data_IF_844253775424
#
_entry.id   IF_844253775424
#
_cell.length_a   1.000
_cell.length_b   1.000
_cell.length_c   1.000
_cell.angle_alpha   90.00
_cell.angle_beta   90.00
_cell.angle_gamma   90.00
#
_symmetry.space_group_name_H-M   'P 1'
#
loop_
_entity.id
_entity.type
_entity.pdbx_description
1 polymer ?
#
# COMPACT_ATOMS: atom_id res chain seq x y z
N UNK A 1 -5.80 13.66 7.34
CA UNK A 1 -6.92 12.50 7.90
C UNK A 1 -6.86 13.17 9.33
N UNK A 2 -7.98 13.16 9.43
CA UNK A 2 -8.48 13.65 10.78
C UNK A 2 -8.87 12.32 12.09
N UNK A 3 -8.20 12.05 12.53
CA UNK A 3 -7.49 10.59 13.83
C UNK A 3 -8.24 10.73 15.09
N UNK A 4 -8.96 10.02 15.13
CA UNK A 4 -10.08 9.92 16.96
C UNK A 4 -9.27 8.12 17.17
N UNK A 5 -8.89 8.27 18.57
CA UNK A 5 -8.81 6.99 19.25
C UNK A 5 -9.81 5.74 18.74
N UNK A 6 -11.40 6.30 18.55
CA UNK A 6 -12.12 5.29 18.06
C UNK A 6 -11.43 4.32 16.42
N UNK A 7 -10.91 5.48 15.73
CA UNK A 7 -10.32 5.09 14.81
C UNK A 7 -9.04 3.80 14.42
N UNK A 8 -8.47 3.53 15.63
CA UNK A 8 -7.57 2.79 15.64
C UNK A 8 -7.87 0.99 16.17
N UNK A 9 -9.07 0.82 16.64
CA UNK A 9 -9.63 -0.33 17.09
C UNK A 9 -9.86 -1.28 15.90
N UNK A 10 -10.18 -0.40 14.64
CA UNK A 10 -10.12 -1.37 13.61
C UNK A 10 -8.92 -1.84 13.23
N UNK A 11 -7.99 -1.39 13.14
CA UNK A 11 -6.35 -1.98 13.04
C UNK A 11 -6.07 -2.57 14.46
N UNK A 12 -6.53 -2.40 15.44
CA UNK A 12 -5.88 -2.87 16.40
C UNK A 12 -6.47 -4.47 16.58
N UNK A 13 -7.88 -4.79 15.70
CA UNK A 13 -8.14 -6.09 15.47
C UNK A 13 -7.47 -7.02 14.62
N UNK A 14 -6.38 -6.44 13.99
CA UNK A 14 -5.70 -7.11 12.79
C UNK A 14 -4.08 -6.60 13.77
N UNK A 15 -3.84 -6.03 13.96
CA UNK A 15 -2.72 -5.61 14.63
C UNK A 15 -2.63 -4.91 16.12
N UNK A 16 -2.41 -5.75 17.09
CA UNK A 16 -2.84 -5.83 18.44
C UNK A 16 -2.05 -4.88 19.29
N UNK A 17 -0.24 -5.00 18.56
CA UNK A 17 0.42 -4.28 19.19
C UNK A 17 0.88 -2.95 18.36
N UNK A 18 0.17 -2.58 17.47
CA UNK A 18 -0.01 -1.04 17.08
C UNK A 18 -1.10 -0.47 18.19
N UNK A 19 -0.51 0.54 18.10
CA UNK A 19 -1.07 1.98 18.67
C UNK A 19 -1.25 3.04 18.40
N UNK A 20 -2.03 4.75 19.10
CA UNK A 20 -1.73 5.61 18.11
C UNK A 20 -1.03 6.36 19.50
N UNK A 21 -0.42 7.53 18.92
CA UNK A 21 0.28 8.37 19.83
C UNK A 21 -0.41 9.59 19.35
N UNK A 22 -1.51 10.13 19.79
CA UNK A 22 -2.27 10.90 19.89
C UNK A 22 -1.94 12.23 20.24
N UNK A 23 -0.70 12.55 21.25
CA UNK A 23 0.35 13.73 21.02
C UNK A 23 0.98 13.87 19.86
N UNK A 24 1.55 13.07 19.31
CA UNK A 24 2.73 12.99 18.41
C UNK A 24 1.94 12.91 17.01
N UNK A 25 0.71 12.64 17.22
CA UNK A 25 -0.12 12.01 15.39
C UNK A 25 0.66 11.14 14.71
N UNK A 26 0.88 9.93 15.41
CA UNK A 26 1.58 8.42 15.02
C UNK A 26 0.85 7.61 15.24
N UNK A 27 0.85 6.44 14.36
CA UNK A 27 0.67 5.17 15.09
C UNK A 27 2.32 4.72 15.13
N UNK A 28 2.53 3.91 16.14
CA UNK A 28 3.76 3.14 16.72
C UNK A 28 3.50 1.72 17.08
N UNK A 29 4.25 0.93 17.24
CA UNK A 29 4.70 -0.77 17.56
C UNK A 29 5.03 -1.54 16.21
N UNK A 30 4.40 -2.75 16.93
CA UNK A 30 5.09 -4.24 16.15
C UNK A 30 3.85 -4.61 15.42
N UNK A 31 3.91 -4.32 13.98
CA UNK A 31 3.17 -4.76 12.82
C UNK A 31 3.41 -6.34 12.62
N UNK A 32 2.87 -7.07 13.32
CA UNK A 32 2.76 -8.69 12.86
C UNK A 32 1.60 -9.23 12.65
N UNK A 33 1.94 -10.54 11.84
CA UNK A 33 0.95 -10.91 10.68
C UNK A 33 1.38 -12.31 10.50
N UNK A 34 0.29 -12.89 9.63
CA UNK A 34 0.42 -14.15 8.70
C UNK A 34 0.10 -13.66 7.44
N UNK A 35 0.54 -14.18 6.30
CA UNK A 35 0.28 -13.75 5.11
C UNK A 35 0.64 -14.90 3.95
N UNK A 36 -0.55 -14.86 2.79
CA UNK A 36 -0.68 -16.06 1.96
C UNK A 36 -1.33 -15.16 0.60
N UNK A 37 0.15 -15.79 -0.36
CA UNK A 37 -0.47 -15.24 -1.82
C UNK A 37 -1.13 -16.68 -2.39
N UNK A 38 -2.72 -16.37 -3.02
CA UNK A 38 -3.27 -17.58 -3.57
C UNK A 38 -3.40 -17.88 -4.97
N UNK A 39 -2.64 -16.92 -5.50
CA UNK A 39 -1.65 -16.68 -6.74
C UNK A 39 -2.79 -15.39 -7.25
N UNK A 40 -3.56 -15.04 -7.17
CA UNK A 40 -3.83 -13.83 -7.18
C UNK A 40 -4.39 -12.73 -6.38
N UNK A 41 -4.77 -12.91 -4.72
CA UNK A 41 -4.36 -11.92 -3.82
C UNK A 41 -3.80 -12.21 -2.31
N UNK A 42 -3.18 -11.34 -1.94
CA UNK A 42 -2.66 -11.26 -0.61
C UNK A 42 -3.71 -11.26 0.61
N UNK A 43 -3.86 -12.61 1.39
CA UNK A 43 -4.94 -12.49 2.60
C UNK A 43 -3.40 -12.25 3.67
N UNK A 44 -4.59 -11.53 4.52
CA UNK A 44 -3.72 -11.30 6.15
C UNK A 44 -4.89 -12.46 7.06
N UNK A 45 -3.47 -12.68 7.99
CA UNK A 45 -3.64 -13.47 8.64
C UNK A 45 -4.77 -14.93 8.24
N UNK A 46 -4.48 -15.15 6.98
CA UNK A 46 -5.33 -16.48 6.39
C UNK A 46 -6.00 -17.45 7.77
N UNK A 47 -7.32 -17.79 8.00
CA UNK A 47 -7.60 -19.08 8.51
C UNK A 47 -6.87 -20.33 8.23
N UNK A 48 -6.64 -21.15 9.12
CA UNK A 48 -5.85 -22.22 8.47
C UNK A 48 -6.74 -23.48 7.97
N UNK A 49 -5.73 -23.14 6.56
CA UNK A 49 -6.70 -23.56 5.40
C UNK A 49 -5.13 -25.16 5.08
N UNK A 50 -5.73 -26.42 4.95
CA UNK A 50 -4.36 -26.81 4.45
C UNK A 50 -3.53 -27.14 3.23
N UNK A 51 -2.27 -26.98 3.48
CA UNK A 51 -1.01 -26.61 2.31
C UNK A 51 -0.53 -25.41 1.80
N UNK A 52 -1.08 -24.41 2.55
CA UNK A 52 -0.76 -23.27 1.71
C UNK A 52 0.65 -22.36 2.01
N UNK A 53 1.38 -21.96 1.47
CA UNK A 53 2.34 -21.37 1.78
C UNK A 53 2.45 -20.22 2.82
N UNK A 54 2.33 -20.49 3.33
CA UNK A 54 2.01 -19.55 4.81
C UNK A 54 3.37 -18.57 4.95
N UNK A 55 3.53 -17.31 4.89
CA UNK A 55 4.80 -16.67 5.90
C UNK A 55 4.74 -15.85 6.43
N UNK A 56 5.67 -15.62 7.60
CA UNK A 56 5.40 -14.46 8.69
C UNK A 56 5.97 -13.21 8.54
N UNK A 57 5.34 -12.24 8.98
CA UNK A 57 6.06 -10.82 9.14
C UNK A 57 6.10 -10.45 10.36
N UNK A 58 6.75 -9.50 10.88
CA UNK A 58 7.43 -8.85 11.98
C UNK A 58 8.00 -8.13 11.52
N UNK A 59 7.53 -6.49 12.48
CA UNK A 59 8.41 -5.23 11.90
C UNK A 59 7.58 -4.25 12.88
N UNK A 60 8.65 -3.60 13.59
CA UNK A 60 8.78 -2.33 14.34
C UNK A 60 8.76 -0.99 13.27
N UNK A 61 7.33 -0.09 13.31
CA UNK A 61 6.66 1.01 12.33
C UNK A 61 6.81 2.00 13.23
N UNK A 62 6.67 3.11 12.63
CA UNK A 62 6.31 4.60 12.51
C UNK A 62 5.68 4.79 11.09
N UNK A 63 4.38 5.37 11.29
CA UNK A 63 3.32 5.97 10.72
C UNK A 63 3.12 7.43 10.90
N UNK A 64 3.61 8.72 10.22
CA UNK A 64 3.74 9.92 10.48
C UNK A 64 1.84 10.40 9.75
N UNK A 65 1.47 10.67 10.60
CA UNK A 65 -0.24 10.89 10.29
C UNK A 65 -0.38 12.67 10.04
N UNK A 66 0.64 13.56 10.72
CA UNK A 66 0.96 14.46 10.36
C UNK A 66 2.04 15.19 9.85
N UNK A 67 2.54 14.25 8.60
CA UNK A 67 3.48 14.16 7.58
C UNK A 67 2.86 13.13 6.09
N UNK A 68 3.04 14.23 5.29
CA UNK A 68 2.18 13.47 4.05
C UNK A 68 3.28 13.54 2.93
N UNK A 69 3.42 12.53 2.11
CA UNK A 69 4.11 12.26 1.03
C UNK A 69 3.80 12.84 -0.03
N UNK A 70 4.21 13.11 -1.23
CA UNK A 70 3.58 13.58 -2.56
C UNK A 70 2.51 13.25 -2.83
N UNK A 71 1.74 11.75 -2.70
CA UNK A 71 0.63 11.29 -2.80
C UNK A 71 0.03 12.12 -2.01
N UNK A 72 -0.02 13.06 -0.56
CA UNK A 72 -0.94 13.05 0.54
C UNK A 72 -1.21 11.78 1.33
N UNK A 73 -0.47 10.66 1.63
CA UNK A 73 -0.12 9.63 2.45
C UNK A 73 0.99 10.10 3.56
N UNK A 74 -0.07 9.07 4.27
CA UNK A 74 1.28 9.29 5.57
C UNK A 74 2.35 8.60 5.22
N UNK A 75 3.73 9.50 5.91
CA UNK A 75 5.29 8.68 5.69
C UNK A 75 5.30 7.45 6.86
N UNK A 76 5.39 6.27 6.67
CA UNK A 76 5.62 5.57 6.87
C UNK A 76 7.48 4.76 7.11
N UNK A 77 7.64 4.24 8.24
CA UNK A 77 9.11 4.00 8.68
C UNK A 77 9.10 2.60 9.18
N UNK A 78 9.83 1.71 8.86
CA UNK A 78 10.45 0.44 9.49
C UNK A 78 11.70 1.13 10.47
N UNK A 79 11.06 0.53 12.11
CA UNK A 79 12.10 1.12 12.83
C UNK A 79 13.06 0.67 13.55
N UNK A 80 12.91 -0.88 13.38
CA UNK A 80 13.38 -2.25 14.19
C UNK A 80 14.53 -2.45 13.05
N UNK A 81 15.23 -1.68 12.11
CA UNK A 81 15.92 -2.08 11.25
C UNK A 81 16.16 -3.53 10.41
N UNK A 82 14.93 -3.96 10.14
CA UNK A 82 15.01 -5.61 9.88
C UNK A 82 15.17 -5.38 7.99
N UNK A 83 15.00 -4.41 7.51
CA UNK A 83 14.25 -4.14 6.20
C UNK A 83 16.04 -3.85 5.51
N UNK A 84 16.77 -2.48 6.63
CA UNK A 84 17.98 -1.87 6.11
C UNK A 84 19.61 -3.51 6.97
N UNK A 85 19.00 -4.18 7.21
CA UNK A 85 20.02 -5.15 7.57
C UNK A 85 19.64 -6.29 6.58
N UNK A 86 18.48 -6.51 6.18
CA UNK A 86 18.11 -7.72 4.96
C UNK A 86 19.49 -7.15 3.82
N UNK A 87 19.15 -6.00 3.32
CA UNK A 87 19.60 -4.87 1.96
C UNK A 87 21.31 -5.27 2.47
N UNK A 88 21.30 -5.25 3.68
CA UNK A 88 23.28 -5.25 3.83
C UNK A 88 23.56 -6.29 3.52
N UNK A 89 23.16 -7.50 4.65
CA UNK A 89 23.29 -8.90 3.88
C UNK A 89 23.38 -9.59 2.70
N UNK A 90 22.61 -8.88 2.22
CA UNK A 90 22.43 -9.67 0.76
C UNK A 90 23.16 -8.64 -0.20
N UNK A 91 23.25 -7.57 -0.27
CA UNK A 91 23.83 -6.74 -1.11
C UNK A 91 22.58 -5.95 -2.39
N UNK A 92 21.66 -6.38 -1.27
CA UNK A 92 20.65 -5.57 -2.33
C UNK A 92 20.56 -3.80 -1.97
N UNK A 93 20.83 -2.81 -3.36
CA UNK A 93 20.24 -1.54 -2.89
C UNK A 93 18.87 -1.22 -2.00
N UNK A 94 19.07 -0.47 -1.01
CA UNK A 94 17.76 -0.07 -0.32
C UNK A 94 16.20 0.56 -1.12
N UNK A 95 16.64 1.03 -2.06
CA UNK A 95 15.78 1.41 -2.86
C UNK A 95 15.03 -0.08 -3.96
N UNK A 96 15.68 -0.61 -3.93
CA UNK A 96 14.88 -2.50 -4.85
C UNK A 96 14.38 -2.75 -3.62
N UNK A 97 14.64 -2.27 -2.65
CA UNK A 97 13.55 -2.48 -1.88
C UNK A 97 12.33 -2.15 -1.07
N UNK A 98 12.44 -0.90 -1.81
CA UNK A 98 11.32 0.18 -1.81
C UNK A 98 11.79 1.14 -0.51
N UNK A 99 13.09 1.67 0.10
CA UNK A 99 12.80 2.36 0.85
C UNK A 99 14.02 3.68 0.73
N UNK A 100 13.25 5.02 0.27
CA UNK A 100 13.55 6.19 0.35
C UNK A 100 15.00 6.57 1.09
N UNK A 101 15.29 7.44 -0.01
CA UNK A 101 16.73 7.94 0.93
C UNK A 101 16.70 8.73 2.36
N UNK A 102 15.27 9.08 2.66
CA UNK A 102 15.37 9.40 3.90
C UNK A 102 14.51 8.26 5.19
N UNK A 103 14.83 6.93 4.27
CA UNK A 103 14.59 5.97 5.34
C UNK A 103 13.15 5.79 5.56
N UNK A 104 11.31 6.25 4.81
CA UNK A 104 10.65 6.22 4.30
C UNK A 104 10.55 5.15 3.40
N UNK A 105 9.62 4.44 3.56
CA UNK A 105 8.77 3.23 3.13
C UNK A 105 8.35 3.59 1.62
N UNK A 106 8.80 3.75 0.12
CA UNK A 106 7.76 4.05 -1.02
C UNK A 106 6.84 2.70 -1.03
N UNK A 107 5.30 2.96 -0.39
CA UNK A 107 3.81 2.02 -0.21
C UNK A 107 3.04 2.08 -1.92
N UNK A 108 4.44 2.49 -2.92
CA UNK A 108 3.48 2.60 -4.12
C UNK A 108 3.59 4.11 -5.05
N UNK A 109 2.76 3.73 -5.92
CA UNK A 109 2.44 4.94 -6.59
C UNK A 109 0.52 5.50 -6.71
N UNK A 110 0.40 6.45 -6.12
CA UNK A 110 -1.31 6.94 -5.67
C UNK A 110 -1.62 7.81 -6.82
N UNK A 111 -2.49 8.46 -6.68
CA UNK A 111 -3.34 9.57 -7.79
C UNK A 111 -3.66 10.35 -6.50
N UNK A 112 -3.90 11.31 -6.60
CA UNK A 112 -4.42 12.56 -5.55
C UNK A 112 -5.59 11.99 -5.29
N UNK A 113 -6.56 11.47 -6.46
CA UNK A 113 -8.37 10.99 -6.08
C UNK A 113 -8.05 9.60 -4.87
N UNK A 114 -6.94 8.81 -5.19
CA UNK A 114 -7.10 7.72 -4.17
C UNK A 114 -6.78 8.36 -2.99
N UNK A 115 -5.72 9.17 -2.62
CA UNK A 115 -5.12 9.76 -1.47
C UNK A 115 -6.23 10.11 -0.94
N UNK A 116 -7.29 11.19 -1.60
CA UNK A 116 -7.85 11.99 -1.26
C UNK A 116 -9.11 11.27 -0.05
N UNK A 117 -9.45 10.01 -0.64
CA UNK A 117 -10.42 9.26 -0.01
C UNK A 117 -10.09 7.89 0.65
N UNK A 118 -8.99 7.92 1.02
CA UNK A 118 -8.29 6.72 1.78
C UNK A 118 -8.84 7.16 3.23
N UNK A 119 -8.83 6.03 3.63
CA UNK A 119 -9.46 5.73 5.08
C UNK A 119 -8.53 5.07 5.59
N UNK A 120 -7.99 6.04 7.09
CA UNK A 120 -6.87 5.25 8.02
C UNK A 120 -6.78 3.98 8.07
N UNK A 121 -7.98 3.63 8.78
CA UNK A 121 -7.35 1.63 8.48
C UNK A 121 -7.33 1.21 7.22
N UNK A 122 -8.16 1.07 5.87
CA UNK A 122 -7.67 1.05 4.55
C UNK A 122 -6.22 1.05 4.47
N UNK A 123 -5.35 2.96 4.72
CA UNK A 123 -4.56 2.56 4.76
C UNK A 123 -3.32 1.87 5.18
N UNK A 124 -3.89 1.49 6.45
CA UNK A 124 -2.74 0.20 7.38
C UNK A 124 -3.57 -0.94 7.17
N UNK A 125 -4.27 -1.41 7.00
CA UNK A 125 -4.47 -2.63 6.49
C UNK A 125 -4.21 -3.33 5.11
N UNK A 126 -4.46 -2.26 4.28
CA UNK A 126 -4.27 -2.89 2.87
C UNK A 126 -2.76 -2.15 2.27
N UNK A 127 -2.55 -1.05 2.69
CA UNK A 127 -0.99 -0.60 1.99
C UNK A 127 -0.01 -0.90 2.49
N UNK A 128 -0.31 -0.23 4.28
CA UNK A 128 1.20 -0.56 4.89
C UNK A 128 1.29 -2.21 4.86
N UNK A 129 0.42 -2.64 5.32
CA UNK A 129 0.92 -4.35 5.17
C UNK A 129 1.20 -4.85 4.27
N UNK A 130 0.48 -4.39 2.66
CA UNK A 130 1.31 -5.50 1.74
C UNK A 130 2.45 -4.73 1.35
N UNK A 131 2.87 -3.91 1.61
CA UNK A 131 4.47 -3.65 1.77
C UNK A 131 5.23 -4.25 2.60
N UNK A 132 4.53 -4.77 4.22
CA UNK A 132 5.58 -5.71 4.60
C UNK A 132 5.56 -7.04 4.71
N UNK A 133 4.29 -7.33 3.83
CA UNK A 133 4.40 -8.60 3.21
C UNK A 133 4.87 -9.17 2.09
N UNK A 134 5.28 -7.64 1.14
CA UNK A 134 6.22 -8.09 0.21
C UNK A 134 7.79 -7.99 0.94
N UNK A 135 8.10 -7.55 2.01
CA UNK A 135 9.43 -7.57 2.53
C UNK A 135 9.55 -8.83 3.18
N UNK A 136 8.37 -9.83 3.85
CA UNK A 136 8.40 -10.50 4.63
C UNK A 136 8.48 -12.01 3.19
N UNK A 137 7.76 -11.42 2.24
CA UNK A 137 7.79 -12.76 1.22
C UNK A 137 9.26 -12.14 0.76
N UNK A 138 9.32 -11.53 0.22
CA UNK A 138 11.43 -11.51 -0.58
C UNK A 138 12.33 -12.04 0.75
N UNK A 139 12.31 -11.44 2.28
CA UNK A 139 13.20 -12.30 2.60
C UNK A 139 13.04 -13.45 2.93
N UNK A 140 11.68 -14.17 2.94
CA UNK A 140 11.59 -15.62 3.40
C UNK A 140 11.92 -16.23 2.11
N UNK A 141 11.48 -16.21 0.85
CA UNK A 141 11.78 -16.70 -0.24
C UNK A 141 13.04 -16.33 -1.14
N UNK A 142 14.32 -15.36 -0.81
CA UNK A 142 15.02 -14.69 -1.39
C UNK A 142 14.70 -14.39 -2.94
N UNK A 143 13.39 -13.95 -3.15
CA UNK A 143 12.97 -13.57 -4.57
C UNK A 143 11.83 -12.47 -4.28
N UNK A 144 11.89 -11.71 -5.27
CA UNK A 144 10.45 -10.87 -5.60
C UNK A 144 9.04 -11.47 -5.64
N UNK A 145 8.05 -10.97 -4.73
CA UNK A 145 6.59 -10.79 -4.97
C UNK A 145 6.13 -11.61 -5.85
N UNK A 146 5.61 -12.20 -6.54
CA UNK A 146 4.67 -12.48 -7.54
C UNK A 146 3.45 -11.64 -8.21
N UNK A 147 3.08 -10.96 -6.95
CA UNK A 147 1.76 -9.83 -7.38
C UNK A 147 2.21 -8.56 -8.12
N UNK A 148 3.18 -8.26 -8.25
CA UNK A 148 4.25 -7.01 -9.06
C UNK A 148 4.15 -6.12 -8.60
N UNK A 149 4.95 -5.33 -8.70
CA UNK A 149 4.87 -3.98 -8.38
C UNK A 149 5.21 -2.62 -9.61
N UNK A 150 5.01 -1.81 -9.35
CA UNK A 150 5.18 -0.42 -10.21
C UNK A 150 6.47 0.11 -10.36
N UNK A 151 7.58 0.28 -11.64
CA UNK A 151 8.82 0.88 -11.75
C UNK A 151 9.02 1.84 -10.64
N UNK A 152 10.06 2.01 -10.73
CA UNK A 152 10.57 3.77 -9.74
C UNK A 152 10.46 4.76 -10.81
N UNK A 153 10.31 5.91 -9.58
CA UNK A 153 10.11 6.99 -9.78
C UNK A 153 9.12 7.53 -11.35
N UNK A 154 9.26 8.11 -12.54
CA UNK A 154 8.56 8.83 -13.43
C UNK A 154 8.49 7.51 -13.83
N UNK A 155 8.78 6.36 -14.39
CA UNK A 155 8.52 5.45 -14.92
C UNK A 155 6.82 5.02 -14.49
N UNK A 156 7.37 4.22 -13.19
CA UNK A 156 6.20 4.06 -12.73
C UNK A 156 5.19 4.81 -12.51
N UNK A 157 4.98 6.12 -12.29
CA UNK A 157 4.11 7.42 -12.47
C UNK A 157 3.39 6.97 -13.97
N UNK A 158 4.09 6.85 -14.84
CA UNK A 158 3.76 6.42 -16.67
C UNK A 158 2.84 5.13 -16.39
N UNK A 159 3.54 4.48 -16.38
CA UNK A 159 3.01 2.89 -16.02
C UNK A 159 1.48 3.34 -15.21
N UNK A 160 1.41 3.74 -13.92
CA UNK A 160 -0.17 4.05 -13.07
C UNK A 160 -0.56 5.00 -14.45
N UNK A 161 -0.36 6.11 -14.97
CA UNK A 161 -1.59 6.48 -16.05
C UNK A 161 -1.86 5.84 -16.81
N UNK A 162 -0.97 4.79 -17.60
CA UNK A 162 -1.53 4.17 -19.15
C UNK A 162 -2.06 3.17 -18.20
N UNK A 163 -2.28 1.96 -16.70
CA UNK A 163 -2.88 1.57 -16.58
C UNK A 163 -4.71 2.06 -16.05
N UNK A 164 -4.64 3.38 -15.84
CA UNK A 164 -5.99 4.22 -15.74
C UNK A 164 -6.58 4.71 -17.03
N UNK A 165 -5.79 4.77 -17.99
CA UNK A 165 -6.66 4.80 -19.07
C UNK A 165 -7.18 3.63 -19.90
N UNK A 166 -6.27 2.61 -20.15
CA UNK A 166 -6.63 0.96 -20.18
C UNK A 166 -7.81 1.16 -19.68
N UNK A 167 -7.95 0.91 -18.31
CA UNK A 167 -9.04 0.31 -17.39
C UNK A 167 -10.28 1.72 -17.62
N UNK A 168 -9.75 2.21 -17.89
CA UNK A 168 -11.50 3.69 -18.82
C UNK A 168 -11.60 3.00 -20.02
N UNK A 169 -10.94 2.47 -20.95
CA UNK A 169 -11.78 2.04 -21.93
C UNK A 169 -12.94 0.73 -21.88
N UNK A 170 -12.28 -0.06 -20.85
CA UNK A 170 -12.96 -1.13 -20.41
C UNK A 170 -13.57 -1.41 -19.13
N UNK A 171 -13.90 -0.52 -18.58
CA UNK A 171 -14.91 -0.02 -17.41
C UNK A 171 -16.04 -0.22 -18.13
N UNK A 172 -17.11 -0.53 -17.65
CA UNK A 172 -18.81 -0.45 -17.34
C UNK A 172 -18.81 1.05 -16.99
N UNK A 173 -20.05 1.17 -17.88
CA UNK A 173 -21.12 2.64 -16.98
C UNK A 173 -20.93 2.62 -15.14
N UNK A 174 -21.56 1.57 -14.82
CA UNK A 174 -21.65 0.97 -12.83
C UNK A 174 -20.33 0.57 -12.65
N UNK A 175 -19.38 0.73 -12.98
CA UNK A 175 -18.28 -0.12 -12.68
C UNK A 175 -17.53 1.29 -11.81
N UNK A 176 -16.27 1.26 -10.88
CA UNK A 176 -15.60 1.88 -10.27
C UNK A 176 -15.16 2.74 -10.93
N UNK A 177 -15.09 4.15 -11.07
CA UNK A 177 -14.05 4.91 -11.51
C UNK A 177 -12.68 4.40 -11.31
N UNK A 178 -11.89 4.14 -12.98
CA UNK A 178 -10.50 4.02 -12.59
C UNK A 178 -9.32 5.17 -12.00
N UNK A 179 -9.67 6.30 -12.36
CA UNK A 179 -9.43 7.46 -11.71
C UNK A 179 -9.02 7.09 -9.88
N UNK A 180 -9.76 6.40 -9.36
CA UNK A 180 -9.72 5.92 -7.64
C UNK A 180 -10.57 6.76 -7.63
N UNK A 181 -11.47 7.56 -7.42
CA UNK A 181 -11.78 8.58 -6.99
C UNK A 181 -13.24 7.60 -5.87
N UNK A 182 -13.55 6.43 -6.07
CA UNK A 182 -14.52 5.38 -5.51
C UNK A 182 -16.25 5.32 -5.97
N UNK A 183 -16.13 6.58 -6.90
CA UNK A 183 -17.49 6.68 -7.68
C UNK A 183 -17.70 5.87 -8.67
N UNK A 184 -19.28 5.66 -9.24
CA UNK A 184 -19.78 5.01 -10.26
C UNK A 184 -18.52 5.79 -11.80
N UNK A 185 -18.41 4.98 -12.59
CA UNK A 185 -17.19 5.63 -13.78
C UNK A 185 -18.11 6.53 -14.47
N UNK A 186 -19.96 6.15 -14.52
CA UNK A 186 -20.92 7.10 -15.03
C UNK A 186 -20.97 8.45 -14.50
N UNK A 187 -20.85 8.53 -13.11
CA UNK A 187 -21.01 9.69 -12.46
C UNK A 187 -19.27 10.41 -12.01
N UNK A 188 -18.67 10.27 -12.89
CA UNK A 188 -17.00 10.66 -12.26
C UNK A 188 -16.33 10.79 -14.06
N UNK A 189 -15.40 10.00 -14.53
CA UNK A 189 -14.36 10.29 -15.48
C UNK A 189 -15.51 9.98 -17.19
N UNK A 190 -16.57 9.32 -17.00
CA UNK A 190 -16.85 8.95 -18.56
C UNK A 190 -17.24 10.30 -18.78
N UNK A 191 -17.81 11.04 -19.01
CA UNK A 191 -18.44 12.34 -19.89
C UNK A 191 -16.99 12.89 -20.38
N UNK A 192 -16.12 12.97 -19.53
CA UNK A 192 -14.94 13.67 -20.02
C UNK A 192 -14.25 13.00 -20.92
N UNK A 193 -14.10 11.55 -20.83
CA UNK A 193 -13.40 10.80 -21.31
C UNK A 193 -13.97 10.18 -22.62
N UNK A 194 -15.50 10.62 -22.76
CA UNK A 194 -15.92 10.43 -24.07
C UNK A 194 -15.97 11.27 -24.83
N UNK A 195 -15.90 13.11 -24.28
CA UNK A 195 -15.61 13.98 -24.67
C UNK A 195 -14.21 14.20 -25.43
N UNK A 196 -13.16 13.31 -24.76
CA UNK A 196 -11.64 13.65 -25.37
C UNK A 196 -11.77 12.42 -26.66
N UNK A 197 -11.83 11.23 -26.13
CA UNK A 197 -12.25 10.32 -27.55
C UNK A 197 -13.29 10.51 -28.64
N UNK A 198 -13.47 11.55 -28.84
CA UNK A 198 -14.77 12.07 -29.60
C UNK A 198 -13.96 13.32 -30.58
N UNK A 199 -13.16 13.80 -30.11
CA UNK A 199 -11.86 14.79 -30.76
C UNK A 199 -11.12 14.39 -31.30
N UNK A 200 -10.84 13.20 -31.38
CA UNK A 200 -10.17 12.56 -32.11
C UNK A 200 -10.35 11.69 -33.12
#
# INVERSE_FOLDING_TARGET
MEVTDEKIVDIQNHFPDLYMNTERSKIIGELSFDAHYDGKRLHLNPSKQREAEVFHGYYEIEVRLNRLNVYGLPFVFETGGKIIRFSQENNIPPSDLHLNGDGSCCLGIFTPRESANMILSTFVIEIVFSFFAWQAYASTYKRKAPWGEYSHAVWGFKEKIDDIHVNMRSAGRNDPCPCGSGCKFKNCCLDQFQRINRSV
#
